data_IF_525581337443
#
_entry.id   IF_525581337443
#
_cell.length_a   1.000
_cell.length_b   1.000
_cell.length_c   1.000
_cell.angle_alpha   90.00
_cell.angle_beta   90.00
_cell.angle_gamma   90.00
#
_symmetry.space_group_name_H-M   'P 1'
#
loop_
_entity.id
_entity.type
_entity.pdbx_description
1 polymer ?
#
# COMPACT_ATOMS: atom_id res chain seq x y z
N UNK A 1 4.75 -0.03 5.73
CA UNK A 1 4.79 0.83 5.21
C UNK A 1 3.47 1.40 4.96
N UNK A 2 2.26 0.22 4.66
CA UNK A 2 0.63 0.60 4.46
C UNK A 2 0.19 1.59 5.71
N UNK A 3 0.48 1.20 6.69
CA UNK A 3 -0.21 2.47 7.90
C UNK A 3 0.62 3.71 7.83
N UNK A 4 1.79 3.89 7.34
CA UNK A 4 2.25 5.06 6.92
C UNK A 4 1.34 5.65 5.59
N UNK A 5 1.53 4.98 4.64
CA UNK A 5 0.32 5.46 3.47
C UNK A 5 -1.16 5.87 4.01
N UNK A 6 -1.71 5.58 5.17
CA UNK A 6 -3.27 5.58 5.81
C UNK A 6 -3.08 6.62 6.35
N UNK A 7 -1.80 6.59 7.31
CA UNK A 7 -1.63 7.84 8.13
C UNK A 7 -1.37 9.28 8.02
N UNK A 8 -0.91 9.14 6.44
CA UNK A 8 -0.18 10.19 5.73
C UNK A 8 -1.50 10.87 4.92
N UNK A 9 -2.07 12.26 5.22
CA UNK A 9 -3.35 13.07 4.96
C UNK A 9 -2.84 13.20 3.44
N UNK A 10 -3.93 13.25 2.24
CA UNK A 10 -3.89 13.53 1.02
C UNK A 10 -3.02 15.06 1.04
N UNK A 11 -2.94 15.79 1.66
CA UNK A 11 -2.67 17.17 1.87
C UNK A 11 -0.92 17.12 1.80
N UNK A 12 -0.16 16.13 2.56
CA UNK A 12 1.40 16.00 2.64
C UNK A 12 1.94 15.50 1.86
N UNK A 13 1.29 14.19 1.30
CA UNK A 13 2.06 13.11 -0.09
C UNK A 13 2.21 13.44 -1.06
N UNK A 14 1.16 14.58 -1.82
CA UNK A 14 1.39 15.24 -3.16
C UNK A 14 2.47 16.16 -3.15
N UNK A 15 2.63 17.40 -1.92
CA UNK A 15 3.75 17.97 -1.92
C UNK A 15 5.07 17.28 -1.97
N UNK A 16 4.67 16.18 -1.13
CA UNK A 16 6.20 15.76 -0.78
C UNK A 16 6.62 15.11 -2.36
N UNK A 17 6.12 14.45 -2.44
CA UNK A 17 6.65 13.56 -4.45
C UNK A 17 7.02 15.07 -5.15
N UNK A 18 6.05 16.30 -5.05
CA UNK A 18 5.76 16.97 -6.03
C UNK A 18 7.71 17.98 -5.40
N UNK A 19 7.95 18.05 -4.80
CA UNK A 19 9.08 18.29 -4.00
C UNK A 19 10.13 17.79 -4.21
N UNK A 20 10.18 16.02 -4.18
CA UNK A 20 11.00 15.25 -4.38
C UNK A 20 11.48 15.34 -5.79
N UNK A 21 10.27 15.32 -7.09
CA UNK A 21 10.46 15.84 -8.14
C UNK A 21 11.38 17.04 -8.41
N UNK A 22 11.22 17.74 -8.19
CA UNK A 22 11.39 19.09 -8.13
C UNK A 22 12.97 19.18 -7.62
N UNK A 23 13.42 18.64 -6.95
CA UNK A 23 15.17 18.30 -6.39
C UNK A 23 15.53 17.55 -7.50
N UNK A 24 15.30 16.34 -8.05
CA UNK A 24 15.56 15.30 -8.90
C UNK A 24 15.53 16.19 -9.89
N UNK A 25 14.62 16.96 -10.54
CA UNK A 25 15.04 17.84 -11.75
C UNK A 25 15.65 18.64 -12.18
N UNK A 26 16.43 19.22 -10.62
CA UNK A 26 16.80 20.13 -10.78
C UNK A 26 18.68 19.42 -11.09
N UNK A 27 18.77 18.22 -9.96
CA UNK A 27 19.95 17.45 -10.27
C UNK A 27 20.19 16.96 -11.86
N UNK A 28 19.07 16.36 -12.41
CA UNK A 28 19.14 15.78 -13.63
C UNK A 28 19.59 17.09 -14.87
N UNK A 29 18.93 18.55 -14.21
CA UNK A 29 19.37 19.62 -15.01
C UNK A 29 20.68 19.94 -15.37
N UNK A 30 21.08 20.13 -13.73
CA UNK A 30 22.54 20.20 -13.16
C UNK A 30 23.15 19.74 -13.86
N UNK A 31 23.51 17.96 -14.30
CA UNK A 31 24.26 17.48 -14.92
C UNK A 31 24.06 17.44 -16.43
N UNK A 32 22.95 17.57 -17.16
CA UNK A 32 23.16 17.54 -18.01
C UNK A 32 23.70 19.13 -18.70
N UNK A 33 23.49 20.08 -17.61
CA UNK A 33 24.55 21.44 -17.91
C UNK A 33 25.64 21.37 -18.05
N UNK A 34 26.39 20.36 -17.33
CA UNK A 34 27.62 19.90 -16.79
C UNK A 34 28.34 19.16 -18.00
N UNK A 35 27.62 18.12 -18.32
CA UNK A 35 27.70 17.47 -20.01
C UNK A 35 27.47 18.09 -20.93
N UNK A 36 26.90 19.02 -20.94
CA UNK A 36 26.88 19.71 -22.60
C UNK A 36 27.71 20.52 -22.65
N UNK A 37 27.89 21.74 -21.81
CA UNK A 37 29.20 22.73 -21.80
C UNK A 37 30.42 22.05 -21.66
N UNK A 38 30.61 21.09 -20.52
CA UNK A 38 32.36 20.78 -20.17
C UNK A 38 32.46 19.37 -20.79
N UNK A 39 31.30 18.75 -21.39
CA UNK A 39 31.60 17.97 -21.89
C UNK A 39 31.66 17.80 -23.72
N UNK A 40 30.70 18.38 -23.95
CA UNK A 40 29.96 18.08 -25.74
C UNK A 40 30.96 19.89 -25.80
N UNK A 41 30.22 20.63 -25.69
CA UNK A 41 30.91 22.32 -26.43
C UNK A 41 32.51 22.11 -26.11
N UNK A 42 32.93 21.47 -24.94
CA UNK A 42 34.52 21.58 -24.68
C UNK A 42 35.59 20.67 -25.70
N UNK A 43 34.74 19.34 -25.76
CA UNK A 43 35.67 18.79 -26.73
C UNK A 43 35.66 19.24 -28.11
N UNK A 44 34.22 19.69 -28.65
CA UNK A 44 34.32 19.82 -30.69
C UNK A 44 35.38 21.37 -30.29
N UNK A 45 35.38 22.65 -29.25
CA UNK A 45 36.20 23.72 -29.54
C UNK A 45 37.84 22.80 -29.21
N UNK A 46 37.81 21.84 -28.39
CA UNK A 46 39.28 21.18 -28.46
C UNK A 46 39.81 20.72 -29.86
N UNK A 47 38.50 20.36 -30.56
CA UNK A 47 39.19 19.83 -32.10
C UNK A 47 39.03 20.87 -32.80
N UNK A 48 38.12 22.10 -32.80
CA UNK A 48 38.21 23.24 -33.65
C UNK A 48 40.02 23.39 -33.56
N UNK A 49 39.98 23.90 -32.42
CA UNK A 49 41.82 24.25 -31.72
C UNK A 49 42.75 23.74 -32.22
N UNK A 50 42.63 22.86 -32.19
CA UNK A 50 43.64 21.23 -33.14
C UNK A 50 43.55 21.88 -34.21
N UNK A 51 42.76 21.50 -35.11
CA UNK A 51 42.54 21.90 -36.62
C UNK A 51 42.93 23.69 -36.85
N UNK A 52 43.13 24.09 -36.02
CA UNK A 52 43.65 26.09 -36.19
C UNK A 52 45.00 25.72 -35.70
N UNK A 53 45.24 25.08 -34.73
CA UNK A 53 47.13 24.90 -34.59
C UNK A 53 47.85 24.55 -36.07
N UNK A 54 47.30 23.78 -36.70
CA UNK A 54 48.00 23.07 -37.80
C UNK A 54 47.48 24.11 -38.93
N UNK A 55 46.77 24.92 -38.98
CA UNK A 55 46.08 25.84 -40.61
C UNK A 55 46.80 27.07 -40.48
N UNK A 56 46.11 27.67 -39.22
CA UNK A 56 46.06 29.21 -38.91
C UNK A 56 47.22 30.03 -38.88
N UNK A 57 48.62 29.39 -38.25
CA UNK A 57 49.73 30.15 -38.09
C UNK A 57 50.64 30.32 -39.47
N UNK A 58 50.27 29.25 -40.33
CA UNK A 58 51.10 29.31 -42.08
C UNK A 58 50.00 30.20 -42.72
N UNK A 59 49.17 30.33 -42.78
CA UNK A 59 47.81 30.69 -43.34
C UNK A 59 48.01 32.84 -43.06
N UNK A 60 47.58 32.77 -41.42
CA UNK A 60 48.19 33.91 -41.28
C UNK A 60 49.53 34.89 -41.15
N UNK A 61 50.57 34.07 -41.05
CA UNK A 61 52.05 34.54 -41.15
C UNK A 61 52.21 35.08 -42.74
N UNK A 62 51.58 34.20 -43.71
CA UNK A 62 51.68 34.58 -44.95
C UNK A 62 50.62 35.99 -45.23
N UNK A 63 49.66 35.86 -45.03
CA UNK A 63 48.70 36.99 -45.16
C UNK A 63 49.31 38.37 -44.74
N UNK A 64 49.88 38.65 -43.05
CA UNK A 64 51.21 39.67 -42.65
C UNK A 64 51.87 39.65 -43.17
N UNK A 65 52.51 39.10 -43.89
CA UNK A 65 53.60 39.14 -44.84
C UNK A 65 53.11 39.75 -46.28
N UNK A 66 51.98 39.50 -46.85
CA UNK A 66 51.21 40.13 -47.86
C UNK A 66 50.92 41.50 -47.34
N UNK A 67 50.84 42.19 -46.45
CA UNK A 67 50.36 42.51 -45.81
C UNK A 67 48.61 43.37 -46.25
N UNK A 68 48.19 41.84 -46.03
CA UNK A 68 46.50 41.94 -46.24
C UNK A 68 45.81 41.61 -45.10
N UNK A 69 45.35 42.48 -44.16
CA UNK A 69 45.18 42.75 -42.67
C UNK A 69 43.87 42.88 -42.33
N UNK A 70 43.24 43.35 -43.66
CA UNK A 70 41.87 43.09 -44.55
C UNK A 70 41.07 41.44 -43.72
N UNK A 71 42.34 40.51 -44.98
CA UNK A 71 41.73 39.33 -45.05
C UNK A 71 42.34 38.59 -43.62
N UNK A 72 43.24 38.84 -42.84
CA UNK A 72 43.13 38.53 -41.44
C UNK A 72 42.47 38.48 -40.57
N UNK A 73 41.61 39.65 -40.31
CA UNK A 73 40.46 39.66 -39.76
C UNK A 73 39.45 39.11 -40.09
N UNK A 74 38.68 39.00 -41.30
CA UNK A 74 38.36 38.50 -41.89
C UNK A 74 37.89 36.97 -41.62
N UNK A 75 39.48 36.15 -41.64
CA UNK A 75 39.64 35.27 -40.77
C UNK A 75 39.67 34.54 -39.70
N UNK A 76 40.19 35.73 -38.86
CA UNK A 76 39.64 36.10 -37.45
C UNK A 76 37.98 35.84 -37.17
N UNK A 77 37.18 36.38 -37.65
CA UNK A 77 35.70 36.39 -37.54
C UNK A 77 35.35 35.65 -38.55
N UNK A 78 35.90 34.55 -39.36
CA UNK A 78 35.23 33.72 -40.07
C UNK A 78 34.74 32.39 -38.62
N UNK A 79 35.10 32.73 -37.77
CA UNK A 79 34.86 31.84 -36.53
C UNK A 79 33.59 32.63 -35.79
N UNK A 80 32.70 33.33 -36.32
CA UNK A 80 31.52 34.00 -36.18
C UNK A 80 31.49 34.11 -34.27
N UNK A 81 32.46 34.18 -33.38
CA UNK A 81 32.45 34.74 -32.35
C UNK A 81 31.91 32.82 -31.27
N UNK A 82 32.00 31.93 -31.65
CA UNK A 82 31.60 30.89 -31.14
C UNK A 82 33.04 30.79 -30.07
N UNK A 83 34.17 31.09 -30.30
CA UNK A 83 35.40 31.72 -29.57
C UNK A 83 36.32 32.25 -29.95
N UNK A 84 37.38 33.04 -29.28
CA UNK A 84 38.01 34.38 -29.85
C UNK A 84 39.52 33.64 -30.30
N UNK A 85 39.72 34.23 -31.45
CA UNK A 85 41.00 34.79 -31.34
C UNK A 85 41.51 36.42 -31.63
N UNK A 86 42.62 36.14 -31.20
CA UNK A 86 43.52 37.53 -30.67
C UNK A 86 45.16 37.13 -31.21
N UNK A 87 45.45 38.15 -32.40
CA UNK A 87 46.72 38.41 -32.41
C UNK A 87 47.11 39.81 -31.53
N UNK A 88 48.50 39.33 -31.40
CA UNK A 88 49.43 40.51 -30.78
C UNK A 88 51.00 40.62 -31.36
N UNK A 89 51.82 41.25 -30.87
CA UNK A 89 52.62 41.83 -31.56
C UNK A 89 53.26 40.22 -30.63
N UNK A 90 55.10 40.25 -31.16
CA UNK A 90 55.70 39.32 -30.47
C UNK A 90 56.16 39.54 -29.13
N UNK A 91 55.70 40.18 -28.77
CA UNK A 91 56.43 40.51 -27.00
C UNK A 91 54.94 40.31 -26.20
N UNK A 92 53.66 40.53 -26.76
CA UNK A 92 52.37 40.40 -26.33
C UNK A 92 52.51 41.87 -25.21
N UNK A 93 52.88 42.65 -26.16
CA UNK A 93 52.77 43.90 -25.00
C UNK A 93 51.01 45.05 -26.07
N UNK A 94 51.10 44.70 -27.36
CA UNK A 94 49.85 45.11 -27.91
C UNK A 94 48.73 44.29 -28.94
N UNK A 95 47.69 44.27 -28.86
CA UNK A 95 46.48 43.35 -29.30
C UNK A 95 46.57 44.42 -31.02
N UNK A 96 47.06 43.67 -31.67
CA UNK A 96 46.72 44.12 -33.44
C UNK A 96 45.78 43.57 -33.98
N UNK A 97 45.01 42.14 -33.92
CA UNK A 97 43.69 42.07 -34.46
C UNK A 97 42.82 41.06 -33.66
N UNK A 98 41.59 40.94 -33.55
CA UNK A 98 40.83 40.35 -32.58
C UNK A 98 39.62 39.75 -33.05
N UNK A 99 38.71 38.42 -33.11
CA UNK A 99 37.64 38.84 -33.44
C UNK A 99 36.36 39.32 -33.26
N UNK A 100 35.87 40.14 -34.21
CA UNK A 100 35.37 41.32 -33.52
C UNK A 100 33.31 41.27 -33.61
N UNK A 101 33.01 39.51 -33.92
CA UNK A 101 31.90 38.67 -34.28
C UNK A 101 31.53 38.54 -32.41
N UNK A 102 30.62 38.22 -32.04
CA UNK A 102 29.99 38.08 -30.89
C UNK A 102 29.12 36.99 -31.14
N UNK A 103 28.44 35.82 -30.62
CA UNK A 103 28.06 34.74 -30.62
C UNK A 103 26.97 34.92 -29.30
N UNK A 104 26.26 35.32 -29.43
CA UNK A 104 24.85 35.51 -28.44
C UNK A 104 25.70 36.30 -27.20
N UNK A 105 26.60 36.32 -26.84
CA UNK A 105 27.25 36.59 -25.52
C UNK A 105 28.94 37.09 -25.65
N UNK A 106 29.10 38.10 -24.88
CA UNK A 106 30.39 38.42 -24.85
C UNK A 106 31.37 37.92 -23.74
N UNK A 107 31.10 36.67 -23.88
CA UNK A 107 31.81 35.75 -22.92
C UNK A 107 33.62 35.91 -22.89
N UNK A 108 33.83 35.83 -23.64
CA UNK A 108 35.72 35.77 -24.04
C UNK A 108 36.25 37.23 -24.55
N UNK A 109 35.23 38.08 -24.25
CA UNK A 109 35.79 39.40 -24.92
C UNK A 109 36.14 40.48 -23.75
N UNK A 110 36.64 40.05 -22.67
CA UNK A 110 36.93 40.05 -21.41
C UNK A 110 38.58 39.98 -21.32
N UNK A 111 38.48 38.37 -21.71
CA UNK A 111 39.51 37.46 -21.80
C UNK A 111 40.73 37.96 -23.04
N UNK A 112 40.59 38.80 -23.58
CA UNK A 112 40.78 39.31 -24.86
C UNK A 112 41.88 40.31 -24.75
N UNK A 113 42.15 41.25 -23.42
CA UNK A 113 43.32 42.29 -23.27
C UNK A 113 44.63 41.45 -23.09
N UNK A 114 45.65 42.29 -23.01
CA UNK A 114 46.79 41.92 -22.96
C UNK A 114 47.69 40.98 -21.66
N UNK A 115 46.43 41.37 -20.66
CA UNK A 115 46.90 41.26 -19.19
C UNK A 115 46.43 39.46 -19.07
N UNK A 116 45.32 39.48 -19.42
CA UNK A 116 44.63 38.01 -19.13
C UNK A 116 45.15 36.89 -20.60
N UNK A 117 45.30 37.45 -21.47
CA UNK A 117 46.67 36.86 -22.11
C UNK A 117 47.18 36.07 -21.76
N UNK A 118 48.54 35.80 -20.95
CA UNK A 118 49.52 35.71 -20.63
C UNK A 118 49.12 34.42 -19.74
N UNK A 119 47.91 34.53 -19.02
CA UNK A 119 47.25 33.27 -18.02
C UNK A 119 46.36 32.63 -18.57
N UNK A 120 46.65 32.26 -19.83
CA UNK A 120 45.45 31.41 -20.27
C UNK A 120 46.61 30.06 -20.76
N UNK A 121 45.09 28.98 -20.33
CA UNK A 121 45.67 27.57 -20.11
C UNK A 121 46.12 26.78 -21.41
N UNK A 122 45.22 27.50 -22.33
CA UNK A 122 45.97 27.19 -24.07
C UNK A 122 47.25 27.97 -24.43
N UNK A 123 47.93 27.34 -24.80
CA UNK A 123 49.02 27.69 -25.57
C UNK A 123 48.89 28.82 -26.92
N UNK A 124 49.86 29.60 -27.13
CA UNK A 124 49.77 30.28 -28.14
C UNK A 124 50.41 30.15 -29.32
N UNK A 125 49.95 30.20 -30.53
CA UNK A 125 50.86 30.17 -31.53
C UNK A 125 51.83 31.14 -32.25
N UNK A 126 52.97 30.70 -32.71
CA UNK A 126 53.95 32.32 -32.86
C UNK A 126 53.72 31.99 -34.75
N UNK A 127 53.57 33.45 -34.86
CA UNK A 127 53.38 33.48 -36.12
C UNK A 127 54.75 34.12 -36.59
N UNK A 128 55.62 33.57 -37.81
CA UNK A 128 57.41 33.68 -38.26
C UNK A 128 57.55 33.82 -39.47
N UNK A 129 58.55 34.34 -40.00
CA UNK A 129 58.98 34.31 -41.10
C UNK A 129 60.40 33.45 -41.36
N UNK A 130 60.35 32.66 -42.40
CA UNK A 130 59.22 32.02 -42.93
C UNK A 130 58.21 31.19 -42.25
N UNK A 131 56.66 31.23 -42.97
CA UNK A 131 55.95 30.78 -41.98
C UNK A 131 56.25 29.56 -42.08
N UNK A 132 56.26 28.60 -40.48
CA UNK A 132 56.38 27.38 -40.29
C UNK A 132 55.04 26.06 -40.60
N UNK A 133 55.50 25.47 -41.60
CA UNK A 133 54.80 24.25 -42.12
C UNK A 133 54.36 23.17 -41.21
N UNK A 134 54.89 22.82 -40.46
CA UNK A 134 54.65 22.34 -38.80
C UNK A 134 53.64 22.63 -37.83
N UNK A 135 52.82 22.14 -37.10
CA UNK A 135 52.25 22.47 -36.42
C UNK A 135 53.51 23.22 -34.41
N UNK A 136 53.30 23.87 -33.81
CA UNK A 136 53.87 24.47 -32.82
C UNK A 136 53.75 23.26 -31.64
N UNK A 137 52.13 23.68 -31.57
CA UNK A 137 51.19 22.97 -30.35
C UNK A 137 50.01 21.71 -31.38
N UNK A 138 49.88 20.59 -30.66
CA UNK A 138 48.42 19.70 -30.99
C UNK A 138 47.73 19.38 -29.46
N UNK A 139 46.38 18.95 -29.53
CA UNK A 139 45.70 18.43 -28.78
C UNK A 139 46.02 17.04 -29.10
N UNK A 140 46.43 15.84 -27.77
CA UNK A 140 46.25 14.48 -28.03
C UNK A 140 45.29 13.87 -28.30
N UNK A 141 43.99 14.64 -27.74
CA UNK A 141 42.94 13.74 -27.82
C UNK A 141 41.61 15.39 -28.39
N UNK A 142 40.46 14.90 -27.86
CA UNK A 142 38.96 15.68 -27.71
C UNK A 142 39.42 16.08 -26.71
N UNK A 143 39.55 15.19 -25.67
CA UNK A 143 39.41 15.24 -24.22
C UNK A 143 40.45 16.30 -23.43
N UNK A 144 42.02 16.31 -24.13
CA UNK A 144 42.90 16.96 -23.50
C UNK A 144 42.81 18.35 -22.89
N UNK A 145 43.02 18.92 -22.21
CA UNK A 145 42.28 20.10 -21.24
C UNK A 145 43.31 21.02 -21.69
N UNK A 146 44.51 20.64 -22.45
CA UNK A 146 45.60 21.88 -23.17
C UNK A 146 46.62 21.18 -24.29
N UNK A 147 46.88 22.19 -25.49
CA UNK A 147 47.47 21.57 -26.47
C UNK A 147 49.08 21.65 -25.94
N UNK A 148 49.71 19.89 -26.56
CA UNK A 148 51.35 19.84 -25.76
C UNK A 148 52.14 20.46 -27.10
N UNK A 149 53.68 20.70 -26.84
CA UNK A 149 53.88 21.24 -27.86
C UNK A 149 54.73 19.97 -28.74
N UNK A 150 54.47 19.91 -29.73
CA UNK A 150 55.15 18.91 -30.84
C UNK A 150 56.51 19.41 -31.62
N UNK A 151 56.31 21.08 -31.90
CA UNK A 151 57.69 21.61 -32.61
C UNK A 151 57.95 22.65 -31.87
N UNK A 152 59.68 23.29 -32.96
CA UNK A 152 59.51 24.44 -32.18
C UNK A 152 59.89 25.82 -33.60
N UNK A 153 59.30 26.79 -33.12
CA UNK A 153 59.24 27.71 -33.72
C UNK A 153 60.47 27.93 -35.23
N UNK A 154 60.26 27.79 -36.22
CA UNK A 154 61.68 28.04 -37.34
C UNK A 154 61.48 29.66 -37.77
N UNK A 155 62.52 30.53 -37.77
CA UNK A 155 62.33 31.77 -38.44
C UNK A 155 62.13 33.04 -37.25
N UNK A 156 62.24 33.86 -37.56
CA UNK A 156 61.88 35.16 -37.16
C UNK A 156 60.38 35.50 -36.60
N UNK A 157 60.11 35.52 -35.30
CA UNK A 157 58.79 35.81 -34.78
C UNK A 157 58.48 37.24 -34.91
N UNK A 158 57.16 37.43 -35.80
CA UNK A 158 56.34 38.59 -35.97
C UNK A 158 55.38 38.73 -34.80
N UNK A 159 54.29 37.66 -34.85
CA UNK A 159 53.24 38.06 -34.29
C UNK A 159 52.73 36.46 -33.13
N UNK A 160 51.76 36.45 -32.64
CA UNK A 160 51.46 35.36 -31.38
C UNK A 160 50.21 35.47 -31.99
N UNK A 161 49.35 34.12 -31.71
CA UNK A 161 47.95 34.48 -32.00
C UNK A 161 47.39 33.26 -30.68
N UNK A 162 46.49 33.82 -29.70
CA UNK A 162 46.11 33.23 -29.05
C UNK A 162 44.51 32.50 -29.23
N UNK A 163 44.25 31.42 -28.58
CA UNK A 163 42.94 31.22 -28.75
C UNK A 163 41.92 31.04 -27.16
N UNK A 164 41.18 31.40 -26.89
CA UNK A 164 40.80 32.02 -25.94
C UNK A 164 38.97 31.81 -26.04
N UNK A 165 38.53 30.41 -25.27
CA UNK A 165 37.78 29.80 -25.13
C UNK A 165 36.40 30.41 -24.80
N UNK A 166 35.11 30.00 -25.22
CA UNK A 166 33.99 30.57 -24.68
C UNK A 166 33.82 30.74 -23.25
N UNK A 167 33.22 31.00 -22.31
CA UNK A 167 32.71 30.80 -20.69
C UNK A 167 30.95 30.26 -21.03
N UNK A 168 31.06 29.48 -20.81
CA UNK A 168 29.38 28.95 -20.18
C UNK A 168 28.53 29.79 -19.58
N UNK A 169 27.22 30.22 -19.76
CA UNK A 169 26.67 31.16 -19.13
C UNK A 169 26.29 30.19 -17.34
N UNK A 170 26.59 30.76 -16.30
CA UNK A 170 25.95 30.22 -15.31
C UNK A 170 24.79 29.95 -15.47
N UNK A 171 24.47 28.45 -14.23
CA UNK A 171 23.64 27.23 -14.49
C UNK A 171 22.35 28.03 -14.58
N UNK A 172 21.80 29.01 -13.66
CA UNK A 172 20.96 29.69 -13.42
C UNK A 172 20.46 30.61 -14.74
N UNK A 173 20.94 31.08 -15.27
CA UNK A 173 20.98 31.88 -16.34
C UNK A 173 20.61 31.40 -17.59
N UNK A 174 21.28 29.61 -17.72
CA UNK A 174 20.78 29.03 -18.67
C UNK A 174 19.74 28.33 -18.48
N UNK A 175 19.31 28.31 -17.59
CA UNK A 175 17.85 27.51 -17.01
C UNK A 175 16.40 28.47 -17.19
N UNK A 176 17.32 29.46 -16.47
CA UNK A 176 16.11 30.56 -16.70
C UNK A 176 15.86 30.91 -18.16
N UNK A 177 16.89 30.81 -19.27
CA UNK A 177 16.68 31.14 -20.46
C UNK A 177 15.84 30.12 -21.68
N UNK A 178 16.05 28.95 -20.44
CA UNK A 178 15.03 27.76 -20.99
C UNK A 178 13.72 28.16 -20.62
N UNK A 179 13.48 28.46 -19.23
CA UNK A 179 11.92 28.60 -18.37
C UNK A 179 11.36 29.56 -19.18
N UNK A 180 11.99 30.76 -19.53
CA UNK A 180 11.33 32.38 -20.46
C UNK A 180 11.40 32.26 -21.95
N UNK A 181 12.41 31.49 -22.44
CA UNK A 181 12.74 31.17 -23.69
C UNK A 181 11.54 29.90 -24.41
N UNK A 182 10.73 30.29 -25.15
CA UNK A 182 9.59 29.22 -25.25
C UNK A 182 9.97 28.03 -26.21
N UNK A 183 9.26 27.22 -26.18
CA UNK A 183 9.43 25.81 -26.90
C UNK A 183 10.11 26.45 -28.60
N UNK A 184 10.27 27.19 -28.99
CA UNK A 184 10.58 27.68 -30.49
C UNK A 184 12.21 28.01 -31.08
N UNK A 185 12.96 28.17 -30.05
CA UNK A 185 14.63 28.81 -29.63
C UNK A 185 14.99 27.33 -29.16
N UNK A 186 15.42 25.79 -30.01
CA UNK A 186 15.49 24.93 -28.94
C UNK A 186 17.23 24.77 -29.27
N UNK A 187 18.06 25.70 -28.60
CA UNK A 187 19.92 24.88 -28.38
C UNK A 187 19.82 23.88 -27.91
N UNK A 188 21.06 23.26 -28.05
CA UNK A 188 21.43 21.55 -27.70
C UNK A 188 21.16 21.95 -26.40
N UNK A 189 21.62 22.46 -25.56
CA UNK A 189 21.21 22.14 -23.83
C UNK A 189 19.65 22.22 -23.50
N UNK A 190 18.95 23.09 -24.22
CA UNK A 190 17.70 23.32 -24.04
C UNK A 190 16.65 22.23 -24.25
N UNK A 191 17.15 21.60 -25.55
CA UNK A 191 16.55 20.30 -25.75
C UNK A 191 17.19 19.08 -24.61
N UNK A 192 18.20 19.09 -23.74
CA UNK A 192 18.34 18.21 -22.72
C UNK A 192 17.26 18.57 -21.76
N UNK A 193 17.05 19.83 -21.35
CA UNK A 193 16.08 20.09 -20.25
C UNK A 193 14.90 20.26 -20.53
N UNK A 194 14.67 19.75 -21.69
CA UNK A 194 12.84 20.12 -22.26
C UNK A 194 12.86 18.47 -22.19
N UNK A 195 13.49 17.22 -22.42
CA UNK A 195 13.39 15.79 -22.22
C UNK A 195 13.28 15.45 -20.59
N UNK A 196 14.35 15.84 -20.10
CA UNK A 196 14.48 15.97 -18.57
C UNK A 196 13.05 16.28 -17.78
N UNK A 197 12.84 17.36 -18.37
CA UNK A 197 11.43 17.99 -17.91
C UNK A 197 10.11 16.73 -17.98
N UNK A 198 10.02 16.92 -19.36
CA UNK A 198 8.82 15.63 -20.07
C UNK A 198 9.31 14.34 -18.91
N UNK A 199 10.58 13.62 -18.94
CA UNK A 199 10.83 12.32 -18.01
C UNK A 199 10.61 12.42 -16.55
N UNK A 200 10.73 13.56 -16.04
CA UNK A 200 10.49 14.01 -14.27
C UNK A 200 9.02 14.17 -14.45
N UNK A 201 8.30 14.95 -15.24
CA UNK A 201 7.02 15.27 -14.95
C UNK A 201 6.35 13.76 -15.09
N UNK A 202 6.15 13.09 -16.28
CA UNK A 202 5.80 11.80 -16.43
C UNK A 202 5.88 10.71 -15.43
N UNK A 203 6.72 10.75 -15.13
CA UNK A 203 7.49 9.83 -13.91
C UNK A 203 6.61 10.02 -12.48
N UNK A 204 6.69 11.48 -12.49
CA UNK A 204 5.95 12.30 -11.47
C UNK A 204 4.67 11.78 -11.38
N UNK A 205 3.67 11.52 -12.64
CA UNK A 205 2.54 11.28 -12.47
C UNK A 205 2.13 9.87 -12.51
N UNK A 206 3.02 9.14 -12.60
CA UNK A 206 3.13 7.57 -12.73
C UNK A 206 2.97 7.07 -11.07
N UNK A 207 4.10 7.76 -10.94
CA UNK A 207 4.11 7.41 -8.99
C UNK A 207 3.37 8.08 -8.40
N UNK A 208 2.35 8.93 -8.34
CA UNK A 208 1.21 9.72 -8.41
C UNK A 208 -0.15 8.87 -8.26
N UNK A 209 -0.30 8.02 -9.50
CA UNK A 209 -0.99 7.12 -9.96
C UNK A 209 -1.39 5.96 -9.29
N UNK A 210 0.36 5.63 -8.82
CA UNK A 210 0.45 3.94 -8.29
C UNK A 210 0.28 4.12 -6.80
N UNK A 211 0.55 5.24 -6.39
CA UNK A 211 0.33 5.83 -4.78
C UNK A 211 -1.57 6.02 -4.75
N UNK A 212 -2.14 6.41 -5.72
CA UNK A 212 -3.66 6.90 -5.77
C UNK A 212 -4.44 5.42 -6.07
N UNK A 213 -4.15 4.25 -6.75
CA UNK A 213 -4.39 2.85 -6.43
C UNK A 213 -4.28 2.11 -5.31
N UNK A 214 -2.59 2.58 -4.93
CA UNK A 214 -2.64 1.67 -3.86
C UNK A 214 -3.61 1.87 -2.55
N UNK A 215 -3.84 3.42 -2.36
CA UNK A 215 -4.85 3.77 -1.40
C UNK A 215 -5.95 3.38 -1.36
N UNK A 216 -6.59 3.64 -2.50
CA UNK A 216 -8.17 2.83 -3.22
C UNK A 216 -8.02 1.07 -2.57
N UNK A 217 -7.03 0.75 -2.95
CA UNK A 217 -7.47 -0.79 -3.20
C UNK A 217 -7.30 -0.79 -1.24
N UNK A 218 -6.68 -0.43 -0.32
CA UNK A 218 -6.87 -0.29 0.86
C UNK A 218 -7.60 0.06 1.72
N UNK A 219 -8.40 1.15 1.22
CA UNK A 219 -9.96 2.10 1.45
C UNK A 219 -10.95 0.77 0.95
N UNK A 220 -10.98 0.33 -0.14
CA UNK A 220 -11.63 -1.20 -0.72
C UNK A 220 -11.84 -2.30 0.59
N UNK A 221 -10.50 -2.41 0.57
CA UNK A 221 -10.24 -3.75 1.50
C UNK A 221 -10.71 -3.98 2.86
N UNK A 222 -10.75 -2.02 3.53
CA UNK A 222 -10.82 -1.87 4.76
C UNK A 222 -12.72 -1.84 4.39
N UNK A 223 -13.18 -1.38 3.82
CA UNK A 223 -15.00 -1.92 3.84
C UNK A 223 -15.36 -3.42 3.49
N UNK A 224 -14.26 -4.11 2.90
CA UNK A 224 -14.47 -5.75 2.94
C UNK A 224 -14.53 -5.85 3.99
N UNK A 225 -13.39 -5.80 5.14
CA UNK A 225 -13.21 -6.39 6.61
C UNK A 225 -14.27 -5.74 7.56
N UNK A 226 -15.13 -4.75 7.35
CA UNK A 226 -16.02 -3.39 8.02
C UNK A 226 -17.07 -4.81 7.46
N UNK A 227 -17.39 -5.01 6.50
CA UNK A 227 -18.80 -5.78 5.82
C UNK A 227 -18.75 -7.22 6.56
N UNK A 228 -17.57 -7.90 6.69
CA UNK A 228 -17.32 -9.44 7.39
C UNK A 228 -17.30 -9.08 8.77
N UNK A 229 -16.75 -8.27 9.45
CA UNK A 229 -17.02 -8.23 11.07
C UNK A 229 -18.46 -7.98 11.20
N UNK A 230 -19.18 -7.61 10.47
CA UNK A 230 -21.01 -6.92 10.93
C UNK A 230 -21.79 -8.35 10.99
N UNK A 231 -20.94 -9.18 9.38
CA UNK A 231 -21.87 -10.72 9.42
C UNK A 231 -21.25 -11.50 10.19
N UNK A 232 -20.00 -11.72 10.75
CA UNK A 232 -19.61 -12.40 12.40
C UNK A 232 -20.32 -12.18 13.21
N UNK A 233 -20.58 -10.52 13.66
CA UNK A 233 -21.36 -10.10 14.71
C UNK A 233 -22.66 -10.73 14.65
N UNK A 234 -23.34 -10.62 13.76
CA UNK A 234 -24.53 -11.09 13.47
C UNK A 234 -24.82 -12.43 13.62
N UNK A 235 -23.73 -13.37 13.25
CA UNK A 235 -23.74 -14.87 13.46
C UNK A 235 -23.47 -15.01 14.37
N UNK A 236 -22.59 -14.39 15.40
CA UNK A 236 -22.62 -14.75 16.99
C UNK A 236 -23.90 -14.39 17.50
N UNK A 237 -24.71 -13.38 17.33
CA UNK A 237 -25.41 -13.33 18.14
C UNK A 237 -26.81 -13.89 17.87
N UNK A 238 -26.71 -14.75 16.90
CA UNK A 238 -27.92 -15.67 16.37
C UNK A 238 -27.28 -16.92 16.95
N UNK A 239 -26.02 -17.35 16.97
CA UNK A 239 -25.72 -18.34 17.74
C UNK A 239 -26.20 -18.29 19.79
N UNK A 240 -25.75 -16.70 20.14
CA UNK A 240 -25.76 -16.77 21.61
C UNK A 240 -27.36 -16.96 21.70
N UNK A 241 -28.50 -16.51 20.69
CA UNK A 241 -29.73 -16.82 20.84
C UNK A 241 -30.44 -18.06 21.29
N UNK A 242 -29.85 -19.10 19.90
CA UNK A 242 -29.66 -20.48 19.93
C UNK A 242 -29.72 -21.25 20.82
N UNK A 243 -27.99 -20.38 21.90
CA UNK A 243 -27.82 -21.30 22.86
C UNK A 243 -28.81 -21.08 24.31
N UNK A 244 -29.15 -19.55 24.14
CA UNK A 244 -30.39 -19.71 25.29
C UNK A 244 -31.37 -20.19 24.96
N UNK A 245 -32.60 -19.81 24.04
CA UNK A 245 -33.48 -21.22 23.71
C UNK A 245 -32.68 -22.60 23.96
N UNK A 246 -31.65 -22.83 23.67
CA UNK A 246 -31.80 -24.50 23.89
C UNK A 246 -31.61 -24.63 25.76
N UNK A 247 -30.90 -23.58 26.15
CA UNK A 247 -30.64 -23.86 27.72
C UNK A 247 -32.10 -23.48 28.61
N UNK A 248 -33.01 -22.79 27.68
CA UNK A 248 -34.54 -22.76 28.47
C UNK A 248 -35.12 -24.01 28.17
N UNK A 249 -35.41 -24.87 26.99
CA UNK A 249 -35.47 -25.80 27.01
C UNK A 249 -35.06 -27.22 27.61
N UNK A 250 -33.64 -27.13 28.18
CA UNK A 250 -33.38 -28.33 28.58
C UNK A 250 -33.52 -28.35 30.64
N UNK A 251 -34.05 -26.45 30.55
CA UNK A 251 -34.52 -26.53 31.92
C UNK A 251 -36.12 -27.03 32.21
N UNK A 252 -36.59 -26.49 31.22
CA UNK A 252 -37.46 -27.44 30.92
C UNK A 252 -38.05 -29.04 31.04
N UNK A 253 -37.63 -29.24 30.52
CA UNK A 253 -37.02 -30.42 30.82
C UNK A 253 -36.95 -31.51 31.62
N UNK A 254 -36.31 -30.88 32.21
CA UNK A 254 -35.61 -31.09 33.75
C UNK A 254 -36.77 -31.19 34.81
N UNK A 255 -37.45 -29.81 34.83
CA UNK A 255 -38.77 -29.95 35.75
C UNK A 255 -39.55 -30.41 35.32
N UNK A 256 -40.41 -31.22 33.86
CA UNK A 256 -41.02 -31.87 33.36
C UNK A 256 -40.36 -33.41 34.27
N UNK A 257 -39.80 -34.05 33.66
CA UNK A 257 -39.05 -35.14 34.46
C UNK A 257 -39.06 -35.25 35.92
N UNK A 258 -38.76 -34.08 36.87
CA UNK A 258 -39.06 -34.02 38.47
C UNK A 258 -40.35 -34.62 38.52
N UNK A 259 -41.42 -33.53 37.63
CA UNK A 259 -43.08 -33.91 38.21
C UNK A 259 -43.18 -34.86 37.71
N UNK A 260 -43.10 -35.66 36.65
CA UNK A 260 -43.17 -36.69 36.01
C UNK A 260 -42.87 -38.13 37.32
N UNK A 261 -41.47 -37.86 37.96
CA UNK A 261 -41.13 -38.83 39.61
C UNK A 261 -41.87 -38.51 40.34
N UNK A 262 -42.21 -37.30 40.44
CA UNK A 262 -43.24 -36.92 42.04
C UNK A 262 -44.42 -37.68 41.60
N UNK A 263 -45.02 -37.13 40.58
CA UNK A 263 -46.66 -38.25 40.34
C UNK A 263 -46.49 -39.67 40.39
N UNK A 264 -45.20 -40.14 39.81
CA UNK A 264 -44.89 -41.76 40.14
C UNK A 264 -44.87 -42.10 41.54
N UNK A 265 -44.27 -41.43 42.07
CA UNK A 265 -44.03 -41.55 43.40
C UNK A 265 -45.35 -41.19 44.59
N UNK A 266 -46.03 -40.73 44.17
CA UNK A 266 -47.37 -40.85 44.73
C UNK A 266 -48.50 -41.54 44.28
N UNK A 267 -48.62 -42.30 42.93
CA UNK A 267 -49.01 -43.03 42.90
C UNK A 267 -48.81 -44.85 43.42
N UNK A 268 -47.44 -44.73 43.57
CA UNK A 268 -47.00 -45.88 44.00
C UNK A 268 -47.17 -46.05 45.38
N UNK A 269 -47.04 -44.74 46.20
CA UNK A 269 -47.75 -44.72 47.51
C UNK A 269 -49.26 -44.99 47.71
N UNK A 270 -50.27 -44.33 46.80
CA UNK A 270 -51.51 -44.75 46.84
C UNK A 270 -51.39 -46.38 46.53
N UNK A 271 -50.49 -47.21 45.81
CA UNK A 271 -50.97 -48.22 45.61
C UNK A 271 -50.41 -49.14 46.68
N UNK A 272 -49.76 -48.33 47.24
CA UNK A 272 -48.55 -49.02 49.00
C UNK A 272 -50.35 -49.00 49.93
N UNK A 273 -51.06 -48.13 49.90
CA UNK A 273 -51.79 -48.04 50.98
C UNK A 273 -53.09 -48.51 50.27
N UNK A 274 -53.78 -48.70 49.35
CA UNK A 274 -54.56 -50.01 48.66
C UNK A 274 -53.90 -51.29 48.77
N UNK A 275 -53.23 -51.63 48.74
CA UNK A 275 -52.50 -53.13 49.40
C UNK A 275 -52.45 -53.40 51.02
N UNK A 276 -52.54 -51.79 51.57
CA UNK A 276 -52.46 -52.22 52.97
C UNK A 276 -54.10 -52.38 53.36
N UNK A 277 -54.70 -51.61 52.46
CA UNK A 277 -56.33 -51.73 52.44
C UNK A 277 -56.72 -52.85 52.55
N UNK A 278 -56.20 -53.56 51.54
CA UNK A 278 -56.60 -54.68 50.85
C UNK A 278 -56.04 -56.21 51.80
N UNK A 279 -54.88 -56.33 52.60
CA UNK A 279 -54.38 -57.06 53.72
C UNK A 279 -55.28 -56.50 55.04
N UNK A 280 -55.20 -55.65 54.94
CA UNK A 280 -56.40 -55.08 56.41
C UNK A 280 -57.87 -55.97 56.34
N UNK A 281 -58.43 -55.86 54.80
CA UNK A 281 -59.73 -56.61 54.82
C UNK A 281 -59.84 -57.45 54.53
N UNK A 282 -58.70 -58.49 54.00
CA UNK A 282 -58.03 -59.80 54.35
C UNK A 282 -58.09 -60.55 55.75
N UNK A 283 -58.01 -60.15 56.98
CA UNK A 283 -57.51 -60.36 57.80
C UNK A 283 -58.18 -60.50 58.90
N UNK A 284 -59.72 -59.79 59.01
CA UNK A 284 -61.05 -60.12 59.71
C UNK A 284 -62.37 -60.88 59.38
N UNK A 285 -61.90 -62.53 59.53
CA UNK A 285 -63.04 -63.27 60.28
C UNK A 285 -62.09 -64.07 61.36
N UNK A 286 -62.81 -64.33 62.75
CA UNK A 286 -64.51 -64.62 62.78
C UNK A 286 -65.09 -64.19 63.60
N UNK A 287 -66.48 -63.70 63.41
CA UNK A 287 -67.65 -64.87 64.30
C UNK A 287 -68.35 -63.80 65.67
N UNK A 288 -69.32 -63.38 65.34
CA UNK A 288 -70.08 -63.38 66.72
C UNK A 288 -70.05 -63.50 68.44
N UNK A 289 -70.39 -62.93 69.20
CA UNK A 289 -71.95 -62.81 68.84
C UNK A 289 -72.25 -61.75 70.31
N UNK A 290 -73.55 -61.03 70.55
CA UNK A 290 -74.57 -60.78 71.52
C UNK A 290 -73.69 -60.04 72.91
N UNK A 291 -74.05 -58.74 73.85
CA UNK A 291 -75.21 -58.49 73.91
C UNK A 291 -75.22 -58.01 75.13
N UNK A 292 -75.33 -56.67 75.66
CA UNK A 292 -76.11 -56.49 77.30
C UNK A 292 -75.64 -54.78 77.32
N UNK A 293 -77.12 -54.40 77.10
CA UNK A 293 -77.22 -52.41 77.77
C UNK A 293 -77.78 -53.02 79.08
N UNK A 294 -77.64 -52.13 80.61
CA UNK A 294 -78.11 -50.57 80.28
C UNK A 294 -77.55 -49.67 80.89
N UNK A 295 -77.75 -48.03 80.55
CA UNK A 295 -78.59 -47.43 81.06
C UNK A 295 -78.31 -46.48 82.52
N UNK A 296 -78.05 -45.65 82.77
CA UNK A 296 -79.33 -44.59 82.55
C UNK A 296 -78.27 -43.06 83.15
N UNK A 297 -78.39 -41.63 83.02
CA UNK A 297 -79.06 -40.62 83.47
C UNK A 297 -78.29 -39.30 83.30
N UNK A 298 -78.67 -38.17 82.75
CA UNK A 298 -79.72 -37.57 82.39
C UNK A 298 -80.17 -36.19 82.50
N UNK A 299 -79.42 -34.91 81.95
CA UNK A 299 -80.82 -33.99 81.16
C UNK A 299 -79.56 -32.94 80.21
N UNK A 300 -80.58 -31.80 79.55
CA UNK A 300 -81.74 -31.95 79.50
C UNK A 300 -81.75 -30.38 78.44
N UNK A 301 -82.84 -30.75 77.04
CA UNK A 301 -83.73 -29.55 76.47
C UNK A 301 -82.77 -28.48 75.94
N UNK A 302 -82.90 -28.23 74.87
CA UNK A 302 -84.11 -28.03 73.76
C UNK A 302 -83.68 -27.33 72.35
N UNK A 303 -83.44 -28.16 71.42
CA UNK A 303 -85.02 -27.49 70.29
C UNK A 303 -84.90 -27.01 69.23
N UNK A 304 -85.31 -27.68 68.12
CA UNK A 304 -85.03 -27.21 66.67
C UNK A 304 -84.32 -28.33 65.81
N UNK A 305 -84.72 -29.26 65.10
CA UNK A 305 -84.27 -30.08 63.73
C UNK A 305 -84.53 -29.81 62.68
N UNK A 306 -83.58 -30.32 61.87
CA UNK A 306 -83.45 -31.32 60.53
C UNK A 306 -82.11 -31.63 60.22
N UNK A 307 -82.46 -32.73 59.59
CA UNK A 307 -81.71 -33.77 59.58
C UNK A 307 -80.34 -34.15 59.67
N UNK A 308 -79.79 -34.95 60.38
CA UNK A 308 -78.46 -35.62 60.46
C UNK A 308 -78.31 -36.54 59.02
N UNK A 309 -78.02 -36.03 57.92
CA UNK A 309 -77.26 -36.72 56.80
C UNK A 309 -76.18 -37.30 57.34
N UNK A 310 -76.59 -38.79 58.07
CA UNK A 310 -75.31 -39.32 57.76
C UNK A 310 -74.41 -40.12 56.61
N UNK A 311 -73.45 -39.15 56.10
CA UNK A 311 -73.15 -40.18 55.23
C UNK A 311 -73.26 -41.33 54.74
N UNK A 312 -73.81 -41.74 53.33
CA UNK A 312 -73.75 -43.18 53.41
C UNK A 312 -72.21 -43.86 53.39
N UNK A 313 -72.41 -44.74 53.94
CA UNK A 313 -71.67 -45.57 54.83
C UNK A 313 -71.40 -46.83 53.67
N UNK A 314 -70.54 -46.27 52.95
CA UNK A 314 -70.34 -47.32 51.52
C UNK A 314 -69.41 -48.35 51.69
N UNK A 315 -70.38 -49.61 51.47
CA UNK A 315 -68.94 -50.94 51.48
C UNK A 315 -67.70 -50.12 51.15
N UNK A 316 -66.10 -50.76 51.56
CA UNK A 316 -65.11 -50.09 51.54
C UNK A 316 -64.99 -50.39 50.01
N UNK A 317 -65.34 -51.89 49.65
CA UNK A 317 -65.30 -52.14 48.28
C UNK A 317 -65.71 -51.53 47.12
N UNK A 318 -66.70 -50.38 47.40
CA UNK A 318 -66.93 -49.45 46.57
C UNK A 318 -65.96 -48.56 46.11
N UNK A 319 -65.58 -47.53 47.36
CA UNK A 319 -64.41 -46.62 47.34
C UNK A 319 -62.75 -47.57 46.49
N UNK A 320 -62.90 -48.74 46.88
CA UNK A 320 -61.48 -49.81 46.07
C UNK A 320 -62.19 -49.83 44.33
N UNK A 321 -63.17 -50.14 44.35
CA UNK A 321 -63.72 -49.99 42.98
C UNK A 321 -63.57 -48.57 41.99
N UNK A 322 -63.27 -47.48 42.70
CA UNK A 322 -63.85 -46.16 41.94
C UNK A 322 -62.31 -45.49 42.19
N UNK A 323 -61.51 -45.90 42.78
CA UNK A 323 -60.09 -45.64 42.74
C UNK A 323 -59.12 -46.47 41.62
N UNK A 324 -59.32 -47.96 41.89
CA UNK A 324 -58.93 -48.97 40.82
C UNK A 324 -59.66 -48.72 39.31
N UNK A 325 -61.02 -47.75 39.14
CA UNK A 325 -61.43 -47.25 37.89
C UNK A 325 -60.53 -46.40 37.38
N UNK A 326 -59.53 -45.25 38.13
CA UNK A 326 -58.53 -44.31 38.62
C UNK A 326 -56.90 -43.97 38.21
N UNK A 327 -56.56 -46.02 38.63
CA UNK A 327 -55.37 -46.14 38.32
C UNK A 327 -55.04 -45.81 36.77
N UNK A 328 -55.65 -47.04 35.81
CA UNK A 328 -55.51 -46.58 34.22
C UNK A 328 -55.58 -45.39 33.97
N UNK A 329 -56.71 -44.15 34.25
CA UNK A 329 -56.15 -42.73 33.88
C UNK A 329 -54.96 -41.99 34.66
N UNK A 330 -54.83 -42.56 35.86
CA UNK A 330 -53.29 -41.76 36.12
C UNK A 330 -51.89 -42.53 35.52
N UNK A 331 -52.32 -43.81 35.02
CA UNK A 331 -50.43 -44.46 34.31
C UNK A 331 -51.23 -44.10 32.82
N UNK A 332 -52.29 -43.54 32.47
CA UNK A 332 -52.61 -42.87 31.00
C UNK A 332 -51.68 -41.50 31.28
N UNK A 333 -52.45 -40.88 32.22
CA UNK A 333 -51.87 -39.39 32.37
C UNK A 333 -49.96 -39.61 32.13
N UNK A 334 -49.12 -40.62 32.99
CA UNK A 334 -48.03 -40.70 33.18
C UNK A 334 -47.43 -41.00 31.62
N UNK A 335 -47.80 -42.33 30.74
CA UNK A 335 -47.44 -41.98 29.22
C UNK A 335 -47.52 -41.50 28.57
N UNK A 336 -48.44 -40.53 28.66
CA UNK A 336 -48.65 -39.60 27.63
C UNK A 336 -47.94 -38.47 28.36
N UNK A 337 -47.15 -38.04 29.59
CA UNK A 337 -46.26 -37.15 29.85
C UNK A 337 -44.57 -37.37 29.41
N UNK A 338 -44.87 -39.36 29.40
CA UNK A 338 -43.30 -39.42 29.06
C UNK A 338 -43.33 -39.59 27.88
N UNK A 339 -44.37 -40.00 26.32
CA UNK A 339 -44.42 -39.46 25.23
C UNK A 339 -44.15 -38.26 25.18
N UNK A 340 -44.88 -37.28 25.54
CA UNK A 340 -44.02 -35.83 25.45
C UNK A 340 -43.10 -35.02 26.02
N UNK A 341 -42.04 -36.41 26.86
CA UNK A 341 -40.88 -36.06 27.25
C UNK A 341 -39.45 -36.42 26.33
N UNK A 342 -40.39 -37.70 25.29
CA UNK A 342 -39.81 -38.45 24.44
C UNK A 342 -39.68 -37.56 23.11
N UNK A 343 -40.84 -36.72 22.77
CA UNK A 343 -41.07 -35.53 21.54
C UNK A 343 -40.01 -34.27 21.93
N UNK A 344 -40.13 -33.77 23.33
CA UNK A 344 -38.92 -33.01 23.70
C UNK A 344 -37.35 -33.02 23.80
N UNK A 345 -37.40 -34.62 23.65
CA UNK A 345 -36.13 -34.88 23.53
C UNK A 345 -35.57 -34.97 22.03
N UNK A 346 -36.48 -35.75 21.38
CA UNK A 346 -35.94 -35.56 20.03
C UNK A 346 -36.06 -34.17 19.25
N UNK A 347 -36.64 -33.17 19.84
CA UNK A 347 -36.98 -31.83 19.73
C UNK A 347 -35.48 -31.09 19.85
N UNK A 348 -35.08 -31.56 21.32
CA UNK A 348 -33.74 -30.83 21.41
C UNK A 348 -32.46 -31.46 21.00
N UNK A 349 -32.35 -33.36 20.93
CA UNK A 349 -31.13 -33.96 19.83
C UNK A 349 -31.12 -32.94 18.47
N UNK A 350 -32.43 -32.71 18.03
CA UNK A 350 -32.39 -31.86 16.42
C UNK A 350 -31.72 -30.47 16.49
N UNK A 351 -32.09 -29.95 18.24
CA UNK A 351 -31.63 -28.43 18.15
C UNK A 351 -29.92 -28.62 18.64
N UNK A 352 -29.39 -29.25 19.11
CA UNK A 352 -28.16 -29.85 19.04
C UNK A 352 -27.46 -30.04 18.69
N UNK A 353 -28.09 -30.95 17.11
CA UNK A 353 -27.51 -31.47 16.08
C UNK A 353 -27.15 -29.60 14.78
N UNK A 354 -28.58 -28.93 14.76
CA UNK A 354 -28.24 -27.53 14.24
C UNK A 354 -27.67 -26.57 15.30
N UNK A 355 -27.23 -26.48 16.17
CA UNK A 355 -26.50 -25.90 16.91
C UNK A 355 -24.83 -26.34 16.85
N UNK A 356 -24.72 -27.30 16.70
CA UNK A 356 -23.14 -28.04 15.77
C UNK A 356 -22.90 -27.64 14.56
N UNK A 357 -23.91 -27.82 14.07
CA UNK A 357 -23.90 -27.47 12.25
C UNK A 357 -23.63 -26.19 12.42
N UNK A 358 -23.96 -24.92 12.73
CA UNK A 358 -23.78 -23.62 12.91
C UNK A 358 -22.69 -23.27 13.34
N UNK A 359 -22.00 -24.23 14.35
CA UNK A 359 -20.80 -23.80 15.20
C UNK A 359 -20.17 -24.32 14.29
N UNK A 360 -20.09 -25.65 13.91
CA UNK A 360 -19.01 -25.84 12.16
C UNK A 360 -18.72 -24.35 11.08
N UNK A 361 -19.88 -23.90 10.49
CA UNK A 361 -19.96 -23.00 9.99
C UNK A 361 -19.20 -21.80 10.32
N UNK A 362 -19.45 -21.41 11.60
CA UNK A 362 -18.61 -20.34 12.41
C UNK A 362 -17.30 -20.79 12.30
N UNK A 363 -17.19 -21.78 12.67
CA UNK A 363 -15.72 -22.18 12.85
C UNK A 363 -15.33 -22.25 11.66
N UNK A 364 -15.57 -22.64 10.54
CA UNK A 364 -15.44 -22.97 9.38
C UNK A 364 -14.90 -21.18 8.59
N UNK A 365 -15.89 -20.56 8.84
CA UNK A 365 -15.94 -18.83 8.34
C UNK A 365 -14.65 -18.16 9.22
N UNK A 366 -14.68 -18.76 10.43
CA UNK A 366 -13.53 -17.94 11.22
C UNK A 366 -11.87 -18.74 10.72
N UNK A 367 -11.92 -19.68 10.48
CA UNK A 367 -10.61 -20.27 10.40
C UNK A 367 -10.01 -19.46 8.79
N UNK A 368 -11.47 -19.10 7.60
CA UNK A 368 -11.12 -18.74 6.79
C UNK A 368 -10.50 -17.09 6.34
N UNK A 369 -10.99 -16.68 7.99
CA UNK A 369 -10.92 -15.36 7.70
C UNK A 369 -9.58 -15.00 8.26
N UNK A 370 -8.98 -15.86 9.20
CA UNK A 370 -7.33 -15.72 9.81
C UNK A 370 -6.55 -16.63 9.12
N UNK A 371 -6.93 -17.96 8.43
CA UNK A 371 -5.92 -18.53 7.22
C UNK A 371 -6.16 -18.53 6.15
N UNK A 372 -5.73 -16.86 5.37
CA UNK A 372 -4.81 -17.33 4.36
C UNK A 372 -4.62 -16.08 3.59
N UNK A 373 -3.40 -15.38 3.73
CA UNK A 373 -3.15 -14.79 2.68
C UNK A 373 -2.70 -15.64 1.59
N UNK A 374 -3.38 -15.71 0.33
CA UNK A 374 -3.08 -16.27 -0.71
C UNK A 374 -2.53 -15.58 -1.35
N UNK A 375 -1.15 -16.70 -1.60
CA UNK A 375 -0.32 -16.37 -2.41
C UNK A 375 -1.14 -16.70 -3.67
N UNK A 376 -1.09 -15.82 -4.76
CA UNK A 376 -1.55 -16.16 -6.07
C UNK A 376 -0.31 -16.87 -6.68
N UNK A 377 -0.41 -18.28 -6.66
CA UNK A 377 -0.25 -19.04 -7.14
C UNK A 377 -0.31 -18.51 -9.08
N UNK A 378 0.34 -18.00 -9.82
CA UNK A 378 0.88 -17.85 -11.04
C UNK A 378 1.47 -18.96 -11.56
N UNK A 379 0.71 -19.97 -12.81
CA UNK A 379 0.55 -20.68 -12.82
C UNK A 379 2.31 -20.46 -13.71
N UNK A 380 3.63 -21.53 -13.46
CA UNK A 380 4.05 -21.80 -14.49
C UNK A 380 3.46 -23.09 -15.67
N UNK A 381 3.84 -22.30 -16.58
CA UNK A 381 4.17 -23.13 -17.97
C UNK A 381 3.81 -22.47 -18.90
N UNK A 382 5.27 -22.22 -20.36
CA UNK A 382 5.36 -21.34 -21.16
C UNK A 382 6.80 -21.08 -21.32
N UNK A 383 8.00 -21.65 -20.84
CA UNK A 383 9.20 -21.08 -20.85
C UNK A 383 10.05 -21.39 -22.41
N UNK A 384 9.83 -21.28 -23.69
CA UNK A 384 10.24 -21.64 -24.92
C UNK A 384 11.80 -21.02 -24.66
N UNK A 385 13.01 -21.74 -24.79
CA UNK A 385 14.35 -22.14 -24.51
C UNK A 385 14.31 -21.73 -26.26
N UNK A 386 15.49 -20.53 -26.87
CA UNK A 386 15.47 -20.21 -28.07
C UNK A 386 17.13 -19.89 -27.72
N UNK A 387 18.09 -21.33 -27.48
CA UNK A 387 19.25 -20.67 -27.33
C UNK A 387 19.61 -20.70 -29.40
N UNK A 388 20.79 -20.24 -29.77
CA UNK A 388 20.81 -20.05 -31.21
C UNK A 388 21.56 -21.41 -31.28
N UNK A 389 21.62 -22.06 -32.76
CA UNK A 389 22.74 -22.61 -33.48
C UNK A 389 23.38 -22.02 -34.60
#
# INVERSE_FOLDING_TARGET
MDQLLLSLKKRIIVPLVLLVALVAWLILCHANYRSYWYGTIYRVQTTDFNLLHHTLPYTLSRMIMENRMDLVQQTLDSTYGLFGLVITDAECNTVICKTNKVYHRESWHNKSAVKYLRDLDEPFDVLTVPPTLEPLYEHASPRSTRAERVGEPTGKVICRLYYVRTDPPPFLEDLWGFLTGGFWVMSGAKRGYLYITLSTVAFSMVVLLVVWLRRRGLELKQQELEHIQRELDLRKKALEHLSTELAAQKSRKIYLEKEADYAYKRALNLKKSLERLRDALLGQVPAYDQSQQPENGVNQLSGQGYPVVRPPVHPPSAILEEIEALLPGISENASVLRQQADVLHDYCSNLEQRQNEMQRIVDHAYNRSIGQPQQSQAGSQGFIDMSPS
#
